data_IF_569459187973
#
_entry.id   IF_569459187973
#
_cell.length_a   1.000
_cell.length_b   1.000
_cell.length_c   1.000
_cell.angle_alpha   90.00
_cell.angle_beta   90.00
_cell.angle_gamma   90.00
#
_symmetry.space_group_name_H-M   'P 1'
#
loop_
_entity.id
_entity.type
_entity.pdbx_description
1 polymer ?
#
# COMPACT_ATOMS: atom_id res chain seq x y z
N UNK A 1 -18.06 -22.91 12.28
CA UNK A 1 -18.36 -21.22 12.42
C UNK A 1 -18.69 -20.73 11.90
N UNK A 2 -19.65 -19.59 12.13
CA UNK A 2 -20.54 -18.98 11.12
C UNK A 2 -19.66 -18.39 10.09
N UNK A 3 -19.98 -17.58 9.25
CA UNK A 3 -19.49 -17.00 7.94
C UNK A 3 -18.65 -15.69 8.08
N UNK A 4 -19.65 -14.85 9.17
CA UNK A 4 -19.05 -14.09 9.83
C UNK A 4 -17.69 -14.06 10.71
N UNK A 5 -18.30 -14.71 11.78
CA UNK A 5 -16.64 -15.46 12.25
C UNK A 5 -15.40 -15.36 11.54
N UNK A 6 -15.83 -16.03 10.55
CA UNK A 6 -14.30 -16.44 9.43
C UNK A 6 -14.42 -15.16 8.70
N UNK A 7 -14.90 -14.16 8.31
CA UNK A 7 -14.63 -13.31 7.89
C UNK A 7 -14.17 -12.16 8.44
N UNK A 8 -14.49 -12.31 10.17
CA UNK A 8 -14.03 -10.73 10.94
C UNK A 8 -12.54 -11.37 11.20
N UNK A 9 -11.80 -13.39 11.52
CA UNK A 9 -10.68 -13.69 11.83
C UNK A 9 -9.94 -13.35 10.09
N UNK A 10 -10.26 -13.73 9.02
CA UNK A 10 -9.67 -13.59 8.01
C UNK A 10 -9.02 -11.81 7.91
N UNK A 11 -9.54 -10.98 7.99
CA UNK A 11 -9.55 -9.73 8.40
C UNK A 11 -8.97 -9.01 9.25
N UNK A 12 -8.67 -10.11 10.33
CA UNK A 12 -7.85 -9.60 11.50
C UNK A 12 -6.18 -9.95 10.97
N UNK A 13 -6.53 -11.43 10.68
CA UNK A 13 -4.83 -11.93 10.18
C UNK A 13 -4.31 -11.11 8.65
N UNK A 14 -5.12 -10.41 7.74
CA UNK A 14 -4.61 -9.60 6.67
C UNK A 14 -4.18 -8.27 7.43
N UNK A 15 -4.82 -7.24 8.92
CA UNK A 15 -4.50 -6.79 9.22
C UNK A 15 -3.28 -6.51 9.65
N UNK A 16 -2.99 -7.41 10.50
CA UNK A 16 -1.77 -8.03 10.87
C UNK A 16 -0.58 -8.10 10.10
N UNK A 17 -0.60 -8.73 9.14
CA UNK A 17 -0.23 -9.13 8.07
C UNK A 17 0.76 -8.06 6.92
N UNK A 18 -0.33 -6.74 7.11
CA UNK A 18 -0.20 -5.88 6.43
C UNK A 18 0.51 -4.52 7.57
N UNK A 19 0.24 -4.31 8.53
CA UNK A 19 1.01 -3.83 9.54
C UNK A 19 2.32 -4.10 9.80
N UNK A 20 2.20 -5.61 9.87
CA UNK A 20 3.89 -5.85 10.28
C UNK A 20 4.55 -5.98 8.89
N UNK A 21 4.27 -5.77 7.88
CA UNK A 21 5.07 -5.41 6.66
C UNK A 21 5.56 -4.44 6.46
N UNK A 22 4.75 -3.51 6.93
CA UNK A 22 4.89 -1.97 6.63
C UNK A 22 6.43 -1.88 8.19
N UNK A 23 6.18 -2.11 8.79
CA UNK A 23 7.73 -1.72 10.23
C UNK A 23 8.50 -2.71 9.61
N UNK A 24 8.53 -3.96 9.08
CA UNK A 24 9.98 -4.24 8.82
C UNK A 24 10.26 -3.84 7.59
N UNK A 25 9.43 -3.04 6.28
CA UNK A 25 9.78 -2.16 5.22
C UNK A 25 11.05 -1.47 5.92
N UNK A 26 10.26 -0.49 7.03
CA UNK A 26 10.61 0.77 7.78
C UNK A 26 12.46 0.35 8.46
N UNK A 27 11.95 -0.98 9.20
CA UNK A 27 13.17 -1.89 9.88
C UNK A 27 14.57 -1.98 8.50
N UNK A 28 14.18 -2.54 7.39
CA UNK A 28 15.51 -2.77 6.23
C UNK A 28 15.54 -1.24 5.60
N UNK A 29 14.78 -0.30 5.21
CA UNK A 29 15.37 1.00 5.03
C UNK A 29 16.07 1.73 6.02
N UNK A 30 15.74 2.01 7.14
CA UNK A 30 16.72 2.36 8.45
C UNK A 30 17.89 1.36 8.60
N UNK A 31 18.15 0.29 8.22
CA UNK A 31 19.19 -0.56 8.26
C UNK A 31 20.32 -1.19 7.38
N UNK A 32 19.67 -1.08 6.01
CA UNK A 32 19.96 -0.95 5.00
C UNK A 32 20.10 0.48 4.19
N UNK A 33 20.96 0.36 2.95
CA UNK A 33 21.28 1.32 2.37
C UNK A 33 20.05 0.87 1.29
N UNK A 34 18.91 0.36 1.50
CA UNK A 34 17.58 -0.48 0.59
C UNK A 34 16.68 1.09 0.38
N UNK A 35 16.57 1.53 -0.93
CA UNK A 35 15.45 2.71 -0.99
C UNK A 35 14.11 2.36 -1.06
N UNK A 36 13.29 3.24 -0.93
CA UNK A 36 11.78 2.49 -0.89
C UNK A 36 11.70 2.03 -2.27
N UNK A 37 11.93 3.02 -3.46
CA UNK A 37 11.15 2.47 -4.74
C UNK A 37 11.79 0.89 -5.24
N UNK A 38 13.08 0.59 -5.04
CA UNK A 38 13.57 -0.83 -4.82
C UNK A 38 12.96 -1.55 -4.09
N UNK A 39 12.76 -1.40 -2.76
CA UNK A 39 11.71 -2.24 -2.01
C UNK A 39 10.15 -2.39 -2.66
N UNK A 40 9.62 -1.21 -3.30
CA UNK A 40 8.79 -1.23 -3.73
C UNK A 40 8.36 -2.09 -5.09
N UNK A 41 9.63 -2.25 -5.54
CA UNK A 41 9.84 -3.20 -6.82
C UNK A 41 9.83 -4.66 -7.07
N UNK A 42 10.45 -5.09 -5.25
CA UNK A 42 10.86 -6.39 -4.69
C UNK A 42 9.90 -6.77 -4.48
N UNK A 43 8.55 -6.15 -3.81
CA UNK A 43 7.11 -6.37 -3.25
C UNK A 43 6.53 -6.63 -4.28
N UNK A 44 6.46 -5.46 -5.46
CA UNK A 44 5.34 -5.90 -6.20
C UNK A 44 5.54 -7.33 -7.68
N UNK A 45 6.81 -7.32 -7.83
CA UNK A 45 7.53 -8.63 -8.68
C UNK A 45 7.06 -9.92 -7.65
N UNK A 46 7.95 -9.94 -6.79
CA UNK A 46 7.59 -11.30 -5.57
C UNK A 46 5.87 -11.59 -5.44
N UNK A 47 5.26 -10.44 -4.69
CA UNK A 47 3.88 -10.68 -5.29
C UNK A 47 3.09 -10.84 -6.16
N UNK A 48 3.06 -10.49 -6.64
CA UNK A 48 2.51 -10.63 -8.54
C UNK A 48 2.81 -12.08 -9.13
N UNK A 49 4.23 -12.36 -8.96
CA UNK A 49 4.63 -13.91 -8.80
C UNK A 49 3.65 -15.01 -8.50
N UNK A 50 3.79 -14.49 -6.93
CA UNK A 50 2.96 -15.75 -6.05
C UNK A 50 1.88 -15.58 -6.37
N UNK A 51 1.23 -14.25 -6.40
CA UNK A 51 -0.52 -14.32 -6.64
C UNK A 51 -0.84 -14.96 -8.21
N UNK A 52 0.01 -15.10 -9.21
CA UNK A 52 -0.69 -15.25 -10.37
C UNK A 52 -0.10 -17.15 -10.30
N UNK A 53 0.57 -17.55 -9.84
CA UNK A 53 1.42 -18.67 -9.42
C UNK A 53 -0.27 -20.00 -9.00
N UNK A 54 -0.62 -19.04 -7.20
CA UNK A 54 -1.51 -19.43 -6.86
C UNK A 54 -3.00 -19.45 -8.05
N UNK A 55 -3.25 -18.45 -8.91
CA UNK A 55 -4.45 -18.19 -9.36
C UNK A 55 -4.29 -19.41 -10.40
N UNK A 56 -2.70 -19.55 -11.12
CA UNK A 56 -2.60 -20.46 -11.83
C UNK A 56 -3.19 -22.16 -11.28
N UNK A 57 -2.56 -22.28 -10.25
CA UNK A 57 -2.89 -23.63 -9.55
C UNK A 57 -4.77 -23.48 -9.26
N UNK A 58 -4.93 -22.55 -8.85
CA UNK A 58 -6.64 -22.55 -8.74
C UNK A 58 -7.65 -22.70 -10.03
N UNK A 59 -7.05 -23.12 -11.06
CA UNK A 59 -8.05 -22.72 -12.69
C UNK A 59 -8.21 -21.10 -12.75
N UNK A 60 -8.17 -20.27 -12.09
CA UNK A 60 -8.59 -18.71 -12.72
C UNK A 60 -8.00 -18.70 -14.11
N UNK A 61 -8.68 -18.42 -14.51
CA UNK A 61 -7.96 -18.57 -16.15
C UNK A 61 -7.28 -16.87 -16.19
N UNK A 62 -5.89 -16.92 -15.80
CA UNK A 62 -5.01 -15.88 -15.71
C UNK A 62 -4.68 -15.10 -17.01
N UNK A 63 -5.03 -15.62 -18.49
CA UNK A 63 -4.71 -15.11 -19.45
C UNK A 63 -6.03 -14.69 -20.19
N UNK A 64 -7.30 -14.50 -19.44
CA UNK A 64 -9.05 -14.20 -19.96
C UNK A 64 -8.73 -12.87 -20.02
N UNK A 65 -7.80 -12.23 -18.93
CA UNK A 65 -8.12 -10.48 -19.05
C UNK A 65 -6.68 -9.85 -20.56
N UNK A 66 -6.19 -10.81 -20.64
CA UNK A 66 -5.00 -10.38 -22.60
C UNK A 66 -5.99 -10.68 -23.56
N UNK A 67 -7.14 -11.16 -23.64
CA UNK A 67 -7.43 -11.53 -24.81
C UNK A 67 -8.67 -10.32 -25.24
N UNK A 68 -8.63 -9.38 -24.51
CA UNK A 68 -9.37 -7.71 -24.33
C UNK A 68 -8.63 -6.78 -24.51
N UNK A 69 -8.55 -5.93 -25.50
CA UNK A 69 -7.82 -4.82 -25.15
C UNK A 69 -8.28 -3.42 -24.45
N UNK A 70 -9.36 -3.70 -24.60
CA UNK A 70 -10.02 -2.55 -23.52
C UNK A 70 -9.87 -2.29 -21.81
N UNK A 71 -10.06 -3.94 -21.56
CA UNK A 71 -9.48 -4.72 -20.37
C UNK A 71 -8.13 -4.47 -20.14
N UNK A 72 -7.31 -4.53 -20.71
CA UNK A 72 -5.79 -4.54 -20.59
C UNK A 72 -5.36 -2.60 -20.31
N UNK A 73 -6.16 -2.25 -20.99
CA UNK A 73 -5.98 -0.78 -20.54
C UNK A 73 -5.86 -0.37 -19.27
N UNK A 74 -7.27 -1.11 -19.22
CA UNK A 74 -8.01 -0.69 -17.69
C UNK A 74 -6.44 -1.25 -16.73
N UNK A 75 -6.25 -2.45 -16.86
CA UNK A 75 -5.52 -3.10 -16.14
C UNK A 75 -4.12 -2.64 -15.97
N UNK A 76 -3.34 -1.79 -17.24
CA UNK A 76 -2.44 -1.01 -17.53
C UNK A 76 -2.25 0.09 -16.19
N UNK A 77 -3.86 0.74 -16.57
CA UNK A 77 -4.28 2.28 -15.73
C UNK A 77 -4.04 1.52 -14.20
N UNK A 78 -4.83 0.70 -13.76
CA UNK A 78 -4.88 -0.23 -12.23
C UNK A 78 -3.34 -0.69 -11.95
N UNK A 79 -2.51 -1.07 -12.86
CA UNK A 79 -0.93 -1.25 -12.39
C UNK A 79 -0.32 0.16 -12.21
N UNK A 80 -0.29 0.96 -13.20
CA UNK A 80 0.74 2.13 -13.07
C UNK A 80 0.10 3.19 -11.36
N UNK A 81 -1.75 3.39 -12.14
CA UNK A 81 -1.82 4.55 -11.21
C UNK A 81 -2.52 3.91 -9.58
N UNK A 82 -3.10 2.94 -9.37
CA UNK A 82 -3.47 1.95 -8.34
C UNK A 82 -2.07 1.63 -7.84
N UNK A 83 -2.16 0.40 -8.39
CA UNK A 83 -0.98 -0.49 -7.45
C UNK A 83 0.03 -0.29 -7.04
N UNK A 84 1.14 0.05 -8.34
CA UNK A 84 2.38 0.78 -8.44
C UNK A 84 2.27 2.14 -6.94
N UNK A 85 1.67 3.15 -8.44
CA UNK A 85 1.98 4.50 -7.31
C UNK A 85 1.36 4.33 -5.43
N UNK A 86 -0.10 3.72 -5.06
CA UNK A 86 -0.35 3.35 -3.72
C UNK A 86 1.06 2.57 -2.87
N UNK A 87 1.70 1.56 -3.31
CA UNK A 87 3.00 1.11 -2.93
C UNK A 87 4.04 1.93 -2.85
N UNK A 88 4.38 2.65 -3.87
CA UNK A 88 5.46 3.47 -3.82
C UNK A 88 5.28 4.65 -3.06
N UNK A 89 4.18 5.20 -3.08
CA UNK A 89 4.04 6.45 -1.84
C UNK A 89 3.67 5.72 -0.57
N UNK A 90 3.57 5.17 -0.32
CA UNK A 90 3.50 4.65 1.04
C UNK A 90 4.31 4.28 1.26
N UNK A 91 5.73 3.42 1.24
CA UNK A 91 6.82 3.32 1.27
C UNK A 91 7.53 4.51 1.20
N UNK A 92 7.82 5.46 0.40
CA UNK A 92 7.87 6.51 0.40
C UNK A 92 7.63 7.89 1.61
N UNK A 93 6.18 7.36 1.89
CA UNK A 93 6.05 8.15 3.34
C UNK A 93 6.63 7.17 4.31
N UNK A 94 6.59 6.24 4.28
CA UNK A 94 7.96 5.75 5.44
C UNK A 94 9.04 6.37 5.44
N UNK A 95 9.89 6.21 4.59
CA UNK A 95 11.28 6.57 4.63
C UNK A 95 11.43 7.81 4.78
N UNK A 96 10.31 8.88 4.58
CA UNK A 96 10.59 10.38 4.73
C UNK A 96 9.60 10.78 6.27
N UNK A 97 9.09 9.45 7.11
CA UNK A 97 8.18 9.71 8.36
C UNK A 97 8.82 8.17 9.08
N UNK A 98 7.95 7.62 9.55
CA UNK A 98 7.61 6.10 9.69
C UNK A 98 6.38 5.65 9.39
N UNK A 99 6.15 4.00 9.76
CA UNK A 99 5.20 3.21 9.42
C UNK A 99 3.36 4.01 10.19
N UNK A 100 3.81 4.97 11.09
CA UNK A 100 2.63 4.61 11.69
C UNK A 100 2.22 6.06 11.05
N UNK A 101 3.10 7.16 10.87
CA UNK A 101 2.17 8.22 10.50
C UNK A 101 1.81 7.95 8.92
N UNK A 102 2.78 7.33 8.20
CA UNK A 102 2.92 6.77 7.07
C UNK A 102 0.94 5.94 6.62
N UNK A 103 1.02 4.69 7.50
CA UNK A 103 -0.35 4.15 7.79
C UNK A 103 -1.92 5.31 8.46
N UNK A 104 -1.39 6.35 9.10
CA UNK A 104 -2.57 7.36 9.61
C UNK A 104 -2.55 7.63 8.65
N UNK A 105 -2.03 8.50 8.02
CA UNK A 105 -2.15 9.80 6.26
C UNK A 105 -3.31 8.69 5.30
N UNK A 106 -2.86 7.05 5.22
CA UNK A 106 -3.13 6.38 4.10
C UNK A 106 -4.62 5.70 4.39
N UNK A 107 -4.70 6.50 5.86
CA UNK A 107 -6.52 5.63 6.21
C UNK A 107 -6.86 6.89 6.26
N UNK A 108 -6.73 8.11 5.84
CA UNK A 108 -7.26 9.09 5.26
C UNK A 108 -8.09 8.31 3.58
N UNK A 109 -7.71 7.26 2.78
CA UNK A 109 -8.00 7.06 1.72
C UNK A 109 -9.83 6.63 1.85
N UNK A 110 -10.10 5.57 2.81
CA UNK A 110 -11.79 6.12 3.07
C UNK A 110 -12.74 7.19 3.27
N UNK A 111 -12.07 8.03 3.93
CA UNK A 111 -12.72 9.36 4.15
C UNK A 111 -12.58 9.93 2.35
N UNK A 112 -11.68 9.92 1.75
CA UNK A 112 -11.61 10.24 0.31
C UNK A 112 -12.74 9.56 -0.52
N UNK A 113 -12.81 8.23 -0.44
CA UNK A 113 -13.88 7.49 -0.68
C UNK A 113 -15.24 7.83 -0.29
N UNK A 114 -15.62 8.03 0.72
CA UNK A 114 -17.04 8.62 0.82
C UNK A 114 -17.56 10.26 0.52
N UNK A 115 -16.36 10.72 0.48
CA UNK A 115 -16.43 12.20 -0.31
C UNK A 115 -16.86 12.24 -1.53
N UNK A 116 -15.90 11.52 -2.27
CA UNK A 116 -16.25 10.95 -3.78
C UNK A 116 -17.47 10.65 -4.31
N UNK A 117 -18.12 10.13 -3.27
CA UNK A 117 -18.98 9.13 -3.37
C UNK A 117 -20.61 10.40 -3.33
N UNK A 118 -20.10 10.78 -1.68
CA UNK A 118 -21.43 11.77 -2.06
C UNK A 118 -21.15 13.04 -2.95
N UNK A 119 -20.08 13.49 -3.18
CA UNK A 119 -20.09 14.31 -4.67
C UNK A 119 -20.73 13.83 -5.87
N UNK A 120 -20.00 12.91 -6.56
CA UNK A 120 -20.46 12.18 -7.87
C UNK A 120 -21.83 11.74 -7.41
N UNK A 121 -22.44 10.95 -6.51
CA UNK A 121 -23.85 9.75 -6.59
C UNK A 121 -24.53 10.96 -5.81
N UNK A 122 -24.36 12.46 -5.41
CA UNK A 122 -25.50 13.64 -4.96
C UNK A 122 -26.07 12.72 -3.39
N UNK A 123 -25.53 11.40 -3.34
CA UNK A 123 -25.77 10.58 -1.81
C UNK A 123 -25.00 11.62 -0.66
N UNK A 124 -25.97 11.87 -0.01
CA UNK A 124 -25.85 13.06 1.58
C UNK A 124 -25.26 11.83 2.68
N UNK A 125 -24.11 11.58 2.94
CA UNK A 125 -23.36 10.51 3.66
C UNK A 125 -24.55 10.37 5.12
N UNK A 126 -24.40 9.69 6.02
CA UNK A 126 -25.10 9.86 7.21
C UNK A 126 -24.61 10.45 8.03
N UNK A 127 -24.84 10.82 9.24
CA UNK A 127 -24.44 11.63 10.58
C UNK A 127 -23.13 10.91 11.12
N UNK A 128 -23.22 9.57 10.97
CA UNK A 128 -22.20 9.22 11.92
C UNK A 128 -21.13 8.58 10.78
N UNK A 129 -21.45 8.62 9.13
CA UNK A 129 -20.11 9.00 8.59
C UNK A 129 -19.18 10.38 8.94
N UNK A 130 -20.40 11.46 8.82
CA UNK A 130 -19.78 12.73 8.27
C UNK A 130 -18.52 12.67 10.60
N UNK A 131 -19.01 12.38 11.33
CA UNK A 131 -18.48 11.72 12.23
C UNK A 131 -17.33 11.01 12.31
N UNK A 132 -17.15 10.20 11.78
CA UNK A 132 -16.36 9.42 11.41
C UNK A 132 -14.69 10.22 10.78
N UNK A 133 -15.50 10.99 9.56
CA UNK A 133 -14.55 11.60 8.64
C UNK A 133 -13.98 13.04 9.50
N UNK A 134 -14.59 13.71 10.19
CA UNK A 134 -14.28 14.58 11.27
C UNK A 134 -13.25 14.02 12.40
N UNK A 135 -13.93 13.21 12.96
CA UNK A 135 -12.78 12.39 13.92
C UNK A 135 -11.32 11.83 12.99
N UNK A 136 -11.36 11.22 12.07
CA UNK A 136 -10.25 11.04 11.22
C UNK A 136 -9.26 11.79 10.82
N UNK A 137 -9.85 13.45 10.03
CA UNK A 137 -9.30 14.45 10.07
C UNK A 137 -8.81 14.92 11.63
N UNK A 138 -9.67 15.04 12.69
CA UNK A 138 -8.59 15.26 14.30
C UNK A 138 -7.81 14.17 14.37
N UNK A 139 -7.62 13.33 14.53
CA UNK A 139 -6.69 12.32 14.41
C UNK A 139 -5.65 12.59 13.77
N UNK A 140 -5.28 12.99 12.36
CA UNK A 140 -4.93 13.16 11.60
C UNK A 140 -3.99 14.44 11.91
N UNK A 141 -4.88 15.38 12.05
CA UNK A 141 -3.93 16.41 12.19
C UNK A 141 -3.19 16.21 13.86
N UNK A 142 -3.77 15.74 15.33
CA UNK A 142 -2.90 15.69 15.72
C UNK A 142 -1.86 14.76 15.43
N UNK A 143 -1.93 13.86 15.28
CA UNK A 143 -0.70 12.81 14.53
C UNK A 143 0.29 13.66 14.04
N UNK A 144 0.11 14.60 12.76
CA UNK A 144 0.89 15.60 12.35
C UNK A 144 1.78 17.07 12.99
N UNK A 145 0.78 17.42 14.24
CA UNK A 145 1.01 18.25 14.60
C UNK A 145 1.89 18.52 16.51
N UNK A 146 1.97 16.82 16.66
CA UNK A 146 1.40 16.86 18.03
C UNK A 146 0.69 17.62 19.14
N UNK A 147 -0.30 17.99 18.18
CA UNK A 147 -1.17 19.51 18.77
C UNK A 147 -0.66 20.45 19.03
N UNK A 148 0.77 20.74 18.48
CA UNK A 148 0.59 22.60 18.13
C UNK A 148 0.00 22.88 16.78
N UNK A 149 -0.94 23.24 16.61
CA UNK A 149 -1.05 24.07 15.45
C UNK A 149 0.10 25.19 14.46
N UNK A 150 1.41 25.25 15.45
CA UNK A 150 2.26 26.20 14.76
C UNK A 150 3.40 25.65 14.22
N UNK A 151 3.49 24.37 14.60
CA UNK A 151 4.62 23.20 14.11
C UNK A 151 3.93 21.82 13.68
N UNK A 152 4.84 21.64 12.53
CA UNK A 152 4.71 20.63 11.72
C UNK A 152 5.94 19.34 12.47
N UNK A 153 5.30 17.93 13.03
CA UNK A 153 5.89 17.53 13.39
C UNK A 153 6.36 16.66 12.29
N UNK A 154 5.84 16.75 11.10
CA UNK A 154 6.36 15.96 10.29
C UNK A 154 6.97 16.37 9.53
N UNK A 155 7.96 15.72 8.22
CA UNK A 155 8.55 16.38 6.99
C UNK A 155 7.32 16.96 5.51
N UNK A 156 7.21 18.07 5.64
CA UNK A 156 6.29 18.30 4.43
C UNK A 156 6.19 17.13 3.11
N UNK A 157 7.15 16.75 2.86
CA UNK A 157 7.91 15.62 1.79
C UNK A 157 6.84 14.52 2.20
N UNK A 158 6.84 13.79 3.77
CA UNK A 158 5.94 13.02 4.34
C UNK A 158 4.53 13.13 4.53
N UNK A 159 4.17 14.34 4.38
CA UNK A 159 3.02 14.87 4.26
C UNK A 159 2.35 14.87 2.69
N UNK A 160 3.44 15.08 1.89
CA UNK A 160 2.85 14.63 0.43
C UNK A 160 2.61 13.65 -0.03
N UNK A 161 3.75 12.48 -0.02
CA UNK A 161 3.44 11.23 -0.08
C UNK A 161 2.41 10.53 0.98
N UNK A 162 2.31 10.71 2.19
CA UNK A 162 1.20 10.49 2.77
C UNK A 162 0.01 10.48 1.91
N UNK A 163 -0.26 11.56 1.64
CA UNK A 163 -1.74 12.20 0.96
C UNK A 163 -1.50 11.46 -0.26
N UNK A 164 -0.90 11.87 -1.28
CA UNK A 164 -0.95 11.08 -2.47
C UNK A 164 -0.88 9.28 -2.25
N UNK A 165 -0.42 8.89 -0.90
CA UNK A 165 -0.87 7.05 -0.90
C UNK A 165 -2.42 7.21 -0.73
N UNK A 166 -3.40 8.36 -0.01
CA UNK A 166 -4.30 8.22 0.43
C UNK A 166 -5.30 8.10 -0.65
N UNK A 167 -4.95 9.52 -1.86
CA UNK A 167 -5.46 8.87 -3.13
C UNK A 167 -5.56 7.78 -3.81
N UNK A 168 -4.09 7.48 -3.95
CA UNK A 168 -3.88 6.37 -4.69
C UNK A 168 -4.50 5.13 -4.12
N UNK A 169 -4.90 5.00 -2.73
CA UNK A 169 -5.43 3.86 -2.34
C UNK A 169 -7.40 4.28 -2.82
N UNK A 170 -7.75 5.12 -2.73
CA UNK A 170 -8.51 5.42 -2.93
C UNK A 170 -9.33 4.73 -4.53
N UNK A 171 -8.18 4.86 -5.05
CA UNK A 171 -8.35 4.92 -6.71
C UNK A 171 -7.82 3.73 -6.65
N UNK A 172 -7.07 2.68 -5.87
CA UNK A 172 -6.53 1.36 -6.24
C UNK A 172 -7.69 0.18 -5.45
N UNK A 173 -8.41 0.95 -4.53
CA UNK A 173 -9.86 0.38 -3.86
C UNK A 173 -10.82 -0.01 -4.88
N UNK A 174 -11.20 0.94 -5.51
CA UNK A 174 -12.82 1.54 -6.50
C UNK A 174 -12.81 0.74 -7.72
N UNK A 175 -11.51 1.70 -8.54
CA UNK A 175 -11.12 1.10 -9.77
C UNK A 175 -11.25 0.34 -10.04
N UNK A 176 -10.85 -1.16 -9.99
CA UNK A 176 -10.49 -2.70 -10.40
C UNK A 176 -11.93 -3.13 -10.16
N UNK A 177 -12.83 -2.68 -9.24
CA UNK A 177 -14.18 -3.12 -8.79
C UNK A 177 -14.82 -4.25 -9.90
N UNK A 178 -15.23 -3.57 -11.44
CA UNK A 178 -15.26 -4.30 -12.36
C UNK A 178 -14.51 -5.33 -13.08
N UNK A 179 -13.29 -5.00 -12.91
CA UNK A 179 -12.40 -6.22 -13.33
C UNK A 179 -12.24 -7.55 -12.41
N UNK A 180 -12.56 -7.20 -11.49
CA UNK A 180 -12.29 -8.26 -10.45
C UNK A 180 -13.74 -8.86 -10.52
N UNK A 181 -14.94 -8.12 -10.65
CA UNK A 181 -15.80 -9.11 -11.21
C UNK A 181 -15.98 -9.62 -11.74
N UNK A 182 -15.12 -9.75 -13.19
CA UNK A 182 -14.99 -10.05 -14.66
C UNK A 182 -13.68 -11.24 -14.17
N UNK A 183 -12.95 -11.31 -13.64
CA UNK A 183 -11.58 -11.77 -14.01
C UNK A 183 -11.44 -12.24 -12.62
N UNK A 184 -11.96 -11.95 -11.62
CA UNK A 184 -11.43 -12.99 -9.81
C UNK A 184 -10.33 -11.90 -9.58
N UNK A 185 -10.66 -11.57 -8.06
CA UNK A 185 -9.42 -10.80 -7.61
C UNK A 185 -7.85 -11.07 -7.79
N UNK A 186 -7.76 -12.77 -7.81
CA UNK A 186 -6.08 -13.12 -8.05
C UNK A 186 -5.61 -12.88 -9.13
N UNK A 187 -6.37 -13.10 -10.69
CA UNK A 187 -5.58 -12.60 -11.71
C UNK A 187 -5.49 -11.12 -11.81
N UNK A 188 -6.39 -9.90 -11.13
CA UNK A 188 -6.20 -8.75 -11.48
C UNK A 188 -5.10 -8.23 -10.35
N UNK A 189 -4.93 -8.66 -9.37
CA UNK A 189 -3.99 -8.18 -8.36
C UNK A 189 -2.76 -8.20 -8.48
N UNK A 190 -2.95 -9.91 -9.21
CA UNK A 190 -1.77 -10.64 -9.58
C UNK A 190 -0.77 -10.03 -10.60
N UNK A 191 -1.82 -9.78 -11.61
CA UNK A 191 -0.85 -9.11 -13.06
C UNK A 191 -0.87 -7.51 -12.84
N UNK A 192 -1.94 -7.02 -12.13
CA UNK A 192 -1.20 -5.17 -11.23
C UNK A 192 -0.13 -5.45 -11.04
N UNK A 193 0.34 -6.33 -10.03
CA UNK A 193 1.49 -6.35 -9.18
C UNK A 193 2.85 -6.42 -9.77
N UNK A 194 2.35 -7.30 -10.80
CA UNK A 194 3.75 -8.11 -12.07
C UNK A 194 3.90 -6.64 -12.43
N UNK A 195 2.97 -6.00 -13.40
CA UNK A 195 3.25 -5.10 -13.94
C UNK A 195 3.81 -3.69 -13.33
N UNK A 196 2.98 -3.42 -12.57
CA UNK A 196 3.85 -2.37 -11.70
C UNK A 196 5.70 -2.47 -11.55
N UNK A 197 5.78 -3.87 -11.26
CA UNK A 197 6.80 -4.07 -10.19
C UNK A 197 7.96 -4.07 -11.83
N UNK A 198 7.28 -4.50 -12.88
CA UNK A 198 7.90 -4.41 -14.28
C UNK A 198 8.34 -3.29 -15.03
N UNK A 199 7.07 -2.29 -14.50
CA UNK A 199 7.60 -0.47 -14.64
C UNK A 199 8.74 -0.21 -14.33
N UNK A 200 8.83 -0.76 -12.92
CA UNK A 200 10.05 -0.10 -11.83
C UNK A 200 11.53 -1.05 -12.08
N UNK A 201 11.52 -1.88 -12.84
CA UNK A 201 12.74 -2.96 -13.33
C UNK A 201 13.84 -1.83 -14.13
N UNK A 202 13.72 -0.83 -15.45
CA UNK A 202 14.61 -0.71 -16.21
C UNK A 202 15.49 0.68 -14.68
N UNK A 203 14.31 1.68 -14.40
CA UNK A 203 15.09 2.21 -12.99
C UNK A 203 15.72 2.27 -11.92
N UNK A 204 15.19 0.77 -11.34
CA UNK A 204 15.59 0.38 -10.22
C UNK A 204 16.66 -1.08 -10.11
N UNK A 205 16.49 -1.66 -11.62
CA UNK A 205 17.28 -2.75 -10.99
C UNK A 205 18.96 -3.10 -10.51
N UNK A 206 19.28 -1.69 -11.38
CA UNK A 206 20.69 -1.51 -10.68
C UNK A 206 20.69 -1.71 -8.76
N UNK A 207 20.14 -0.87 -8.26
CA UNK A 207 20.15 -0.75 -7.13
C UNK A 207 20.51 -2.39 -5.92
N UNK A 208 20.01 -3.09 -6.55
CA UNK A 208 20.41 -4.20 -5.87
C UNK A 208 22.05 -4.57 -5.51
N UNK A 209 22.86 -4.10 -6.48
CA UNK A 209 24.28 -4.10 -6.53
C UNK A 209 24.79 -3.56 -5.13
N UNK A 210 24.04 -2.18 -4.71
CA UNK A 210 24.32 -1.30 -3.88
C UNK A 210 23.80 -1.85 -2.61
N UNK A 211 23.04 -3.14 -2.02
CA UNK A 211 22.37 -4.00 -0.83
C UNK A 211 23.44 -4.38 -0.21
N UNK A 212 24.29 -2.95 0.98
CA UNK A 212 24.89 -3.55 1.74
C UNK A 212 24.17 -3.97 2.87
N UNK A 213 23.88 -4.73 3.29
CA UNK A 213 23.54 -5.19 4.88
C UNK A 213 24.57 -5.19 5.87
N UNK A 214 24.38 -4.17 6.40
CA UNK A 214 25.29 -4.10 7.46
C UNK A 214 25.04 -5.04 8.50
N UNK A 215 25.61 -5.93 8.88
CA UNK A 215 25.85 -6.60 9.63
C UNK A 215 26.05 -6.36 11.13
N UNK A 216 25.04 -5.59 11.38
CA UNK A 216 25.45 -4.93 13.42
C UNK A 216 24.77 -5.80 13.95
N UNK A 217 24.18 -7.01 13.56
CA UNK A 217 24.13 -8.19 14.35
C UNK A 217 25.53 -8.88 15.22
N UNK A 218 26.77 -8.38 14.68
CA UNK A 218 27.72 -9.18 15.50
C UNK A 218 28.83 -7.99 16.42
N UNK A 219 28.26 -6.79 16.48
CA UNK A 219 29.06 -5.93 17.39
C UNK A 219 28.41 -5.18 18.41
N UNK A 220 26.89 -5.85 18.72
CA UNK A 220 26.00 -5.41 20.14
C UNK A 220 26.15 -6.52 21.34
N UNK A 221 27.18 -7.43 21.67
CA UNK A 221 27.54 -7.82 22.16
C UNK A 221 28.66 -7.17 23.14
N UNK A 222 28.34 -6.33 24.28
CA UNK A 222 29.63 -5.79 25.16
C UNK A 222 30.37 -7.30 25.69
N UNK A 223 31.99 -6.82 25.44
CA UNK A 223 32.75 -8.01 25.78
C UNK A 223 32.82 -8.01 27.37
N UNK A 224 32.13 -7.22 28.23
CA UNK A 224 32.17 -6.51 29.64
C UNK A 224 31.48 -7.47 30.29
N UNK A 225 30.92 -8.54 30.23
CA UNK A 225 30.05 -9.98 31.21
C UNK A 225 30.73 -10.76 30.93
N UNK A 226 31.90 -11.21 31.04
CA UNK A 226 33.16 -11.70 31.56
C UNK A 226 33.71 -10.90 32.40
#
# INVERSE_FOLDING_TARGET
MGTTRKGMLNVLIAAILWGSSGVCAQYIMENSQMQSPFLTMIRLLSGGFILLTFSFLHGDGIFRILKNRKDILSLLLFSLVGAMTVQLTFLMAIEKSNAATATVLQFLSPTIIVAWFALVRKARPGAFVCAAIGTSLIGTFLLVTHGDPTSLSISGAALFWGIASAFAAAFYTTYPSALIARYGTLPIVGWSMLLGGAMLLPFYAGDGAQVVITRQFAAGIPSTWW
#
